data_IF_069931765449
#
_entry.id   IF_069931765449
#
_cell.length_a   1.000
_cell.length_b   1.000
_cell.length_c   1.000
_cell.angle_alpha   90.00
_cell.angle_beta   90.00
_cell.angle_gamma   90.00
#
_symmetry.space_group_name_H-M   'P 1'
#
loop_
_entity.id
_entity.type
_entity.pdbx_description
1 polymer ?
#
# COMPACT_ATOMS: atom_id res chain seq x y z
N UNK A 1 23.14 -10.70 1.18
CA UNK A 1 21.89 -10.09 0.79
C UNK A 1 21.42 -9.59 2.46
N UNK A 2 20.51 -8.56 2.38
CA UNK A 2 20.30 -7.67 3.56
C UNK A 2 19.26 -8.83 4.49
N UNK A 3 19.31 -9.25 5.71
CA UNK A 3 18.33 -9.63 6.21
C UNK A 3 16.81 -9.14 6.32
N UNK A 4 16.02 -10.02 6.08
CA UNK A 4 14.58 -9.50 5.54
C UNK A 4 14.12 -9.27 7.51
N UNK A 5 13.97 -8.17 7.69
CA UNK A 5 13.15 -8.28 9.24
C UNK A 5 11.79 -9.19 9.20
N UNK A 6 11.79 -9.45 10.57
CA UNK A 6 10.38 -10.51 11.46
C UNK A 6 9.38 -9.22 11.14
N UNK A 7 9.53 -8.28 11.36
CA UNK A 7 8.21 -7.07 11.64
C UNK A 7 8.70 -5.88 10.49
N UNK A 8 7.15 -5.42 10.36
CA UNK A 8 7.10 -4.13 9.90
C UNK A 8 6.97 -2.88 10.38
N UNK A 9 8.12 -1.96 10.79
CA UNK A 9 7.05 -0.73 11.40
C UNK A 9 5.97 0.24 10.59
N UNK A 10 5.64 0.53 10.74
CA UNK A 10 4.24 1.35 9.97
C UNK A 10 3.38 2.20 10.83
N UNK A 11 3.24 3.06 10.60
CA UNK A 11 1.60 4.10 10.70
C UNK A 11 0.78 3.93 10.72
N UNK A 12 0.01 2.86 11.26
CA UNK A 12 -1.73 2.95 10.56
C UNK A 12 -2.54 4.08 10.95
N UNK A 13 -3.37 4.06 10.14
CA UNK A 13 -4.59 4.66 10.76
C UNK A 13 -5.43 3.82 11.08
N UNK A 14 -5.69 3.52 12.37
CA UNK A 14 -6.45 3.00 13.18
C UNK A 14 -8.00 3.25 13.34
N UNK A 15 -8.26 4.79 13.21
CA UNK A 15 -9.72 5.32 12.96
C UNK A 15 -9.45 7.13 12.10
N UNK A 16 -9.97 6.56 11.22
CA UNK A 16 -10.26 8.24 10.38
C UNK A 16 -10.87 9.32 10.95
N UNK A 17 -11.03 10.36 10.53
CA UNK A 17 -11.72 11.60 11.67
C UNK A 17 -13.57 11.36 11.03
N UNK A 18 -13.90 11.87 11.80
CA UNK A 18 -15.82 11.56 11.25
C UNK A 18 -16.59 12.34 12.24
N UNK A 19 -18.23 11.67 12.01
CA UNK A 19 -18.83 12.33 13.03
C UNK A 19 -19.47 11.11 12.73
N UNK A 20 -20.11 11.20 14.24
CA UNK A 20 -21.02 9.89 14.87
C UNK A 20 -22.76 10.65 14.06
N UNK A 21 -23.11 9.57 13.53
CA UNK A 21 -24.25 9.72 12.56
C UNK A 21 -25.79 10.20 13.24
N UNK A 22 -25.22 9.50 15.11
CA UNK A 22 -26.30 9.72 15.94
C UNK A 22 -26.27 10.49 16.54
N UNK A 23 -25.24 11.26 17.00
CA UNK A 23 -25.07 12.24 18.04
C UNK A 23 -24.54 13.24 17.86
N UNK A 24 -24.05 13.09 16.44
CA UNK A 24 -23.79 14.16 15.98
C UNK A 24 -22.14 14.77 16.38
N UNK A 25 -21.88 14.02 17.17
CA UNK A 25 -20.00 14.10 17.80
C UNK A 25 -19.05 14.07 16.98
N UNK A 26 -18.16 14.53 16.84
CA UNK A 26 -16.32 14.75 16.28
C UNK A 26 -15.91 13.39 16.85
N UNK A 27 -15.62 12.24 15.91
CA UNK A 27 -14.99 11.21 15.86
C UNK A 27 -13.06 11.62 15.64
N UNK A 28 -12.61 11.93 16.46
CA UNK A 28 -11.19 12.51 16.52
C UNK A 28 -10.52 11.18 15.70
N UNK A 29 -9.22 11.23 14.66
CA UNK A 29 -8.77 10.38 13.82
C UNK A 29 -7.78 10.03 14.73
N UNK A 30 -6.94 8.75 14.67
CA UNK A 30 -5.95 8.49 14.95
C UNK A 30 -5.38 7.71 13.72
N UNK A 31 -3.48 8.20 14.26
CA UNK A 31 -2.53 7.69 13.61
C UNK A 31 -1.80 6.68 14.35
N UNK A 32 -1.51 5.52 14.64
CA UNK A 32 -0.75 4.97 15.38
C UNK A 32 0.59 3.97 14.97
N UNK A 33 1.69 4.80 15.58
CA UNK A 33 3.11 3.58 15.00
C UNK A 33 2.75 2.40 15.59
N UNK A 34 3.39 1.25 14.78
CA UNK A 34 2.51 -0.03 14.79
C UNK A 34 3.78 -0.93 14.74
N UNK A 35 4.03 -1.91 14.59
CA UNK A 35 5.26 -3.24 14.39
C UNK A 35 3.51 -4.32 13.86
N UNK A 36 3.79 -4.95 12.46
CA UNK A 36 3.22 -5.48 12.01
C UNK A 36 3.96 -7.00 11.17
N UNK A 37 3.95 -8.04 11.08
CA UNK A 37 4.50 -9.52 11.00
C UNK A 37 4.82 -8.66 9.21
N UNK A 38 6.01 -9.62 8.80
CA UNK A 38 6.20 -9.42 7.39
C UNK A 38 5.09 -10.57 6.78
N UNK A 39 4.89 -11.04 5.67
CA UNK A 39 3.78 -11.65 5.34
C UNK A 39 4.78 -12.71 4.61
N UNK A 40 4.61 -13.91 4.33
CA UNK A 40 4.69 -14.50 3.63
C UNK A 40 4.36 -14.47 2.39
N UNK A 41 5.58 -13.76 1.28
CA UNK A 41 5.03 -13.61 -0.01
C UNK A 41 4.80 -14.64 -0.52
N UNK A 42 3.69 -14.24 -1.48
CA UNK A 42 3.02 -15.02 -2.92
C UNK A 42 3.85 -15.11 -3.87
N UNK A 43 3.74 -16.38 -4.91
CA UNK A 43 4.31 -16.30 -6.40
C UNK A 43 4.05 -14.91 -7.00
N UNK A 44 4.98 -13.97 -7.57
CA UNK A 44 4.50 -12.73 -8.14
C UNK A 44 4.68 -11.76 -7.35
N UNK A 45 4.67 -11.85 -5.82
CA UNK A 45 4.76 -10.69 -4.75
C UNK A 45 6.62 -10.40 -4.99
N UNK A 46 6.82 -8.89 -4.18
CA UNK A 46 7.71 -8.57 -3.82
C UNK A 46 7.80 -7.90 -2.72
N UNK A 47 8.66 -7.89 -1.76
CA UNK A 47 8.85 -6.99 -0.44
C UNK A 47 10.07 -5.73 -0.63
N UNK A 48 9.21 -4.46 -0.83
CA UNK A 48 10.01 -3.33 -1.01
C UNK A 48 10.51 -2.82 0.15
N UNK A 49 11.26 -2.53 0.38
CA UNK A 49 12.37 -1.85 1.32
C UNK A 49 12.05 -0.46 0.65
N UNK A 50 10.96 0.32 1.99
CA UNK A 50 10.84 2.13 1.40
C UNK A 50 11.91 2.85 2.07
N UNK A 51 11.99 3.50 0.38
CA UNK A 51 13.15 4.32 0.71
C UNK A 51 12.45 6.36 1.05
N UNK A 52 11.14 6.01 0.60
CA UNK A 52 10.25 7.36 1.21
C UNK A 52 8.63 6.80 0.40
N UNK A 53 8.30 7.94 0.91
CA UNK A 53 6.88 7.67 0.63
C UNK A 53 6.34 9.01 0.88
N UNK A 54 5.38 9.73 -0.71
CA UNK A 54 4.81 11.02 -0.71
C UNK A 54 3.65 11.02 0.23
N UNK A 55 3.15 11.90 0.80
CA UNK A 55 2.09 12.12 1.32
C UNK A 55 1.03 13.37 0.41
N UNK A 56 -0.02 12.26 -0.40
CA UNK A 56 -1.04 12.83 -1.29
C UNK A 56 -1.86 13.51 -0.41
N UNK A 57 -3.10 14.28 -1.07
CA UNK A 57 -4.28 14.99 -0.88
C UNK A 57 -5.50 13.30 -0.92
N UNK A 58 -4.81 12.48 -1.56
CA UNK A 58 -5.95 11.09 -1.43
C UNK A 58 -5.81 10.87 -0.30
N UNK A 59 -4.22 10.71 0.40
CA UNK A 59 -4.36 10.00 1.91
C UNK A 59 -5.09 11.26 2.82
N UNK A 60 -4.96 12.80 2.51
CA UNK A 60 -5.84 13.29 3.89
C UNK A 60 -7.31 13.11 3.52
N UNK A 61 -8.06 12.82 2.23
CA UNK A 61 -9.34 12.54 2.37
C UNK A 61 -9.87 11.31 2.89
N UNK A 62 -9.00 10.18 2.73
CA UNK A 62 -8.81 9.16 3.55
C UNK A 62 -9.09 9.26 5.42
N UNK A 63 -8.23 9.94 5.41
CA UNK A 63 -7.94 10.31 7.10
C UNK A 63 -8.63 11.58 7.42
N UNK A 64 -8.99 13.04 7.00
CA UNK A 64 -9.61 13.68 7.41
C UNK A 64 -11.28 13.76 6.93
N UNK A 65 -11.03 13.88 5.91
CA UNK A 65 -12.83 13.87 5.30
C UNK A 65 -13.65 12.92 4.64
N UNK A 66 -13.20 11.78 5.04
CA UNK A 66 -14.19 10.90 5.50
C UNK A 66 -14.68 9.68 4.19
N UNK A 67 -13.54 10.20 3.29
CA UNK A 67 -13.73 9.36 2.31
C UNK A 67 -13.01 7.71 3.00
N UNK A 68 -14.03 6.52 2.02
CA UNK A 68 -13.74 5.07 2.43
C UNK A 68 -12.76 4.84 1.84
N UNK A 69 -11.87 3.48 2.60
CA UNK A 69 -11.00 3.03 1.96
C UNK A 69 -11.84 1.51 1.43
N UNK A 70 -11.46 0.84 0.70
CA UNK A 70 -11.23 -0.87 0.29
C UNK A 70 -11.44 -1.76 1.42
N UNK A 71 -10.22 -1.04 1.73
CA UNK A 71 -10.10 -2.25 3.58
C UNK A 71 -10.52 -1.20 4.39
N UNK A 72 -10.62 -1.98 5.56
CA UNK A 72 -11.37 -1.03 6.55
C UNK A 72 -10.13 -0.82 7.52
N UNK A 73 -10.45 0.61 8.01
CA UNK A 73 -8.79 0.48 9.35
C UNK A 73 -9.08 -0.81 10.39
N UNK A 74 -8.10 -0.91 10.92
CA UNK A 74 -7.02 -0.29 10.74
C UNK A 74 -6.18 -1.04 9.17
N UNK A 75 -5.32 0.23 8.76
CA UNK A 75 -4.41 0.27 7.68
C UNK A 75 -3.56 0.95 7.52
N UNK A 76 -2.50 0.86 7.02
CA UNK A 76 -1.32 1.82 6.74
C UNK A 76 -1.65 2.90 4.87
N UNK A 77 -1.58 3.87 5.34
CA UNK A 77 -1.60 5.17 3.99
C UNK A 77 -0.39 5.29 3.69
N UNK A 78 -0.69 5.48 2.24
CA UNK A 78 0.63 6.28 1.27
C UNK A 78 0.79 5.30 0.17
N UNK A 79 0.83 6.04 -0.79
CA UNK A 79 0.92 4.85 -2.30
C UNK A 79 1.62 5.85 -3.47
N UNK A 80 2.64 6.74 -2.98
CA UNK A 80 3.61 7.39 -3.54
C UNK A 80 5.21 7.13 -3.49
N UNK A 81 5.38 5.35 -3.90
CA UNK A 81 6.10 4.85 -3.45
C UNK A 81 7.40 4.73 -3.91
N UNK A 82 8.70 5.17 -2.90
CA UNK A 82 10.11 4.27 -3.89
C UNK A 82 10.30 3.80 -3.10
N UNK A 83 11.38 2.32 -3.34
CA UNK A 83 12.71 1.72 -2.32
C UNK A 83 13.61 0.50 -3.24
N UNK A 84 13.70 -0.21 -2.66
CA UNK A 84 14.65 -1.24 -3.13
C UNK A 84 13.92 -2.40 -3.16
N UNK A 85 13.81 -3.30 -3.90
CA UNK A 85 13.31 -4.64 -3.65
C UNK A 85 14.02 -5.75 -2.87
N UNK A 86 14.10 -6.24 -1.94
CA UNK A 86 14.55 -7.19 -1.49
C UNK A 86 14.60 -8.48 -1.11
N UNK A 87 13.01 -8.82 -1.01
CA UNK A 87 12.89 -10.29 -1.42
C UNK A 87 11.93 -10.44 -2.35
N UNK A 88 11.45 -11.89 -3.05
CA UNK A 88 10.42 -11.91 -3.36
C UNK A 88 10.90 -12.27 -5.18
N UNK A 89 10.12 -11.55 -6.08
CA UNK A 89 10.76 -11.69 -8.09
C UNK A 89 11.74 -11.95 -7.97
N UNK A 90 12.69 -12.38 -8.03
CA UNK A 90 14.08 -13.02 -8.71
C UNK A 90 14.64 -11.56 -9.99
N UNK A 91 13.73 -11.19 -11.02
CA UNK A 91 13.93 -10.03 -11.70
C UNK A 91 14.05 -8.52 -10.94
N UNK A 92 13.62 -8.53 -9.88
CA UNK A 92 13.68 -6.98 -9.52
C UNK A 92 14.65 -6.74 -8.04
N UNK A 93 14.75 -8.44 -7.51
CA UNK A 93 16.11 -8.29 -6.03
C UNK A 93 17.20 -7.23 -5.83
N UNK A 94 17.37 -6.43 -5.42
CA UNK A 94 18.13 -5.56 -5.41
C UNK A 94 17.94 -4.34 -5.95
N UNK A 95 17.08 -4.25 -7.05
CA UNK A 95 16.75 -2.98 -7.78
C UNK A 95 15.86 -1.96 -7.27
N UNK A 96 16.22 -0.86 -7.40
CA UNK A 96 15.59 0.33 -6.93
C UNK A 96 14.41 0.47 -7.85
N UNK A 97 13.32 0.53 -7.62
CA UNK A 97 12.26 0.84 -8.02
C UNK A 97 10.94 2.14 -7.49
N UNK A 98 10.03 2.29 -8.37
CA UNK A 98 8.91 2.91 -7.92
C UNK A 98 7.67 2.00 -8.07
N UNK A 99 6.92 1.98 -6.82
CA UNK A 99 5.88 1.02 -6.90
C UNK A 99 4.65 2.35 -7.17
N UNK A 100 3.94 1.56 -8.62
CA UNK A 100 2.86 2.24 -9.04
C UNK A 100 1.46 2.52 -7.80
N UNK A 101 1.17 4.06 -7.91
CA UNK A 101 0.03 3.88 -7.18
C UNK A 101 -1.40 3.23 -7.51
N UNK A 102 -1.86 2.49 -8.56
CA UNK A 102 -2.64 1.59 -9.00
C UNK A 102 -1.66 0.00 -10.16
N UNK A 103 -1.91 -0.69 -9.07
CA UNK A 103 -1.51 -2.15 -9.82
C UNK A 103 -2.90 -3.03 -10.12
N UNK A 104 -2.53 -3.31 -11.66
CA UNK A 104 -4.02 -4.10 -12.51
C UNK A 104 -3.65 -5.37 -12.19
N UNK A 105 -4.59 -6.02 -12.66
CA UNK A 105 -4.75 -7.73 -11.74
C UNK A 105 -3.81 -8.10 -13.22
N UNK A 106 -3.76 -7.81 -14.37
CA UNK A 106 -3.24 -8.46 -15.29
C UNK A 106 -3.79 -9.29 -16.34
N UNK A 107 -4.84 -10.22 -15.55
CA UNK A 107 -5.22 -11.15 -15.97
C UNK A 107 -7.37 -11.03 -16.36
N UNK A 108 -7.72 -10.10 -15.45
CA UNK A 108 -9.72 -9.88 -16.11
C UNK A 108 -9.94 -9.99 -17.52
N UNK A 109 -10.63 -9.98 -18.08
CA UNK A 109 -11.07 -9.57 -18.87
C UNK A 109 -10.75 -8.09 -19.64
N UNK A 110 -10.82 -7.10 -18.74
CA UNK A 110 -10.72 -5.80 -19.05
C UNK A 110 -8.71 -5.56 -19.30
N UNK A 111 -7.87 -6.17 -18.32
CA UNK A 111 -6.94 -6.23 -18.62
C UNK A 111 -6.22 -7.06 -20.02
N UNK A 112 -6.96 -8.21 -20.18
CA UNK A 112 -6.72 -9.19 -21.33
C UNK A 112 -7.32 -8.11 -22.76
N UNK A 113 -8.13 -7.07 -22.72
CA UNK A 113 -8.58 -6.16 -23.86
C UNK A 113 -7.34 -5.13 -23.89
N UNK A 114 -6.54 -4.74 -23.17
CA UNK A 114 -5.21 -3.99 -22.83
C UNK A 114 -6.07 -2.63 -22.10
N UNK A 115 -6.95 -2.53 -21.57
CA UNK A 115 -7.60 -1.71 -20.73
C UNK A 115 -7.30 -1.76 -18.95
N UNK A 116 -5.98 -1.71 -18.58
CA UNK A 116 -5.89 -2.47 -17.49
C UNK A 116 -5.99 -0.98 -16.26
N UNK A 117 -5.88 0.11 -17.12
CA UNK A 117 -6.43 1.16 -16.18
C UNK A 117 -7.70 1.52 -15.61
N UNK A 118 -8.76 -0.01 -16.37
CA UNK A 118 -10.10 0.26 -15.67
C UNK A 118 -9.83 -1.17 -15.39
N UNK A 119 -9.16 -1.71 -14.81
CA UNK A 119 -9.25 -3.34 -14.10
C UNK A 119 -10.07 -3.26 -12.83
N UNK A 120 -10.97 -3.72 -12.33
CA UNK A 120 -11.87 -4.01 -11.52
C UNK A 120 -11.46 -4.43 -10.12
N UNK A 121 -9.98 -5.51 -10.27
CA UNK A 121 -9.12 -6.22 -8.98
C UNK A 121 -8.10 -4.88 -8.88
N UNK A 122 -8.11 -3.87 -9.42
CA UNK A 122 -7.01 -3.16 -8.93
C UNK A 122 -6.23 -2.90 -7.65
N UNK A 123 -5.06 -2.97 -7.40
CA UNK A 123 -4.76 -3.41 -5.81
C UNK A 123 -3.95 -1.56 -5.90
N UNK A 124 -4.26 -0.96 -4.57
CA UNK A 124 -3.37 0.30 -4.50
C UNK A 124 -2.82 0.24 -3.03
N UNK A 125 -1.94 0.91 -2.91
CA UNK A 125 -1.38 0.87 -1.34
C UNK A 125 -1.72 1.92 -0.71
N UNK A 126 -2.45 1.34 0.76
CA UNK A 126 -3.19 2.25 1.47
C UNK A 126 -4.43 2.67 1.49
N UNK A 127 -5.20 1.39 0.38
CA UNK A 127 -6.27 1.32 0.01
C UNK A 127 -6.57 0.52 -0.08
N UNK A 128 -6.66 -0.46 -0.89
CA UNK A 128 -7.18 -1.79 -1.66
C UNK A 128 -5.62 -3.23 -1.31
N UNK A 129 -4.70 -2.98 -1.44
CA UNK A 129 -3.78 -3.42 -0.56
C UNK A 129 -3.91 -4.34 0.57
N UNK A 130 -4.81 -4.86 0.96
CA UNK A 130 -5.04 -5.17 2.42
C UNK A 130 -4.59 -4.23 3.37
N UNK A 131 -3.83 -4.06 4.26
CA UNK A 131 -3.43 -3.34 5.68
C UNK A 131 -2.26 -2.45 5.30
N UNK A 132 -1.37 -2.43 3.75
CA UNK A 132 -0.17 -2.43 3.15
C UNK A 132 -0.45 -1.05 2.62
N UNK A 133 0.90 -0.06 2.82
CA UNK A 133 0.54 1.08 2.66
C UNK A 133 2.11 1.57 2.59
N UNK A 134 2.11 2.42 2.02
CA UNK A 134 3.91 3.52 1.70
C UNK A 134 4.07 3.98 3.35
N UNK A 135 2.94 3.97 4.26
CA UNK A 135 3.96 4.60 5.70
C UNK A 135 4.51 3.96 6.47
N UNK A 136 5.36 2.84 6.05
CA UNK A 136 6.33 1.64 6.60
C UNK A 136 7.50 1.85 5.79
N UNK A 137 8.34 1.09 6.68
CA UNK A 137 9.31 0.64 6.19
C UNK A 137 9.71 -0.47 5.37
N UNK A 138 8.38 -1.31 5.24
CA UNK A 138 8.63 -2.71 4.15
C UNK A 138 7.30 -2.67 3.76
N UNK A 139 7.17 -2.47 2.60
CA UNK A 139 5.38 -3.07 2.23
C UNK A 139 5.59 -4.41 0.83
N UNK A 140 4.80 -5.54 1.27
CA UNK A 140 4.63 -6.44 0.02
C UNK A 140 3.90 -6.08 -0.84
N UNK A 141 4.06 -5.75 -2.29
CA UNK A 141 3.23 -5.74 -3.68
C UNK A 141 3.41 -6.81 -4.89
N UNK A 142 2.97 -6.67 -5.71
CA UNK A 142 2.42 -7.17 -7.31
C UNK A 142 3.94 -6.92 -7.92
N UNK A 143 4.70 -7.95 -8.05
CA UNK A 143 6.09 -7.24 -8.60
C UNK A 143 5.97 -7.01 -10.17
N UNK A 144 4.93 -7.44 -10.78
CA UNK A 144 4.84 -7.66 -12.41
C UNK A 144 4.93 -5.75 -12.60
N UNK A 145 4.09 -4.79 -12.20
CA UNK A 145 4.00 -3.77 -12.68
C UNK A 145 4.90 -2.47 -12.18
N UNK A 146 6.02 -3.25 -11.06
CA UNK A 146 7.65 -2.42 -10.77
C UNK A 146 7.85 -1.90 -11.79
N UNK A 147 8.23 -0.54 -11.47
CA UNK A 147 9.43 0.55 -12.33
C UNK A 147 10.47 0.59 -12.05
N UNK A 148 11.63 -0.12 -12.45
CA UNK A 148 12.96 -0.22 -12.08
C UNK A 148 13.34 1.59 -12.59
N UNK A 149 13.94 2.04 -11.25
CA UNK A 149 14.73 3.03 -11.58
C UNK A 149 16.04 3.05 -12.26
N UNK A 150 16.25 3.69 -13.20
CA UNK A 150 17.88 3.36 -14.00
C UNK A 150 18.83 4.70 -13.26
#
# INVERSE_FOLDING_TARGET
MAKIPDKIRTWQMTQPWGKDPQTGKIIEGKLEKKEISVPPLQPGEALVKVAGCGVCHTDLGYFYDGVSTVTKPPLTLGHEISGTVVAGDSRFIGKDVVVPAVMPCNKCPICEAGRNNRCLSQKMPGNSLGIYGGFSDYIPVPAEDLCIVK
#
